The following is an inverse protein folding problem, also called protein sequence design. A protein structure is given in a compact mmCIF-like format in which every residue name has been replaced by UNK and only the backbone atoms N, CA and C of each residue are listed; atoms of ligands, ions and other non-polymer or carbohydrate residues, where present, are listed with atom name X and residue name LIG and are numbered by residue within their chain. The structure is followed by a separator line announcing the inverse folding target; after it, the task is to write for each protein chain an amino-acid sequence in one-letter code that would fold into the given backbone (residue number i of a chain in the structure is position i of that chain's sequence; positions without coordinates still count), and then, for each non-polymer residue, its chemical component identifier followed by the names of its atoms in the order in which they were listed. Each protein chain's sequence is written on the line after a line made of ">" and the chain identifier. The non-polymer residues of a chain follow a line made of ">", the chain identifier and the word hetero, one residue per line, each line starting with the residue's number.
data_IF_502582151526
#
_entry.id   IF_502582151526
#
_cell.length_a   1.000
_cell.length_b   1.000
_cell.length_c   1.000
_cell.angle_alpha   90.00
_cell.angle_beta   90.00
_cell.angle_gamma   90.00
#
_symmetry.space_group_name_H-M   'P 1'
#
loop_
_entity.id
_entity.type
_entity.pdbx_description
1 polymer ?
#
# COMPACT_ATOMS: atom_id res chain seq x y z
N UNK A 1 6.80 11.46 19.80
CA UNK A 1 6.64 10.27 19.47
C UNK A 1 4.95 9.97 19.76
N UNK A 2 4.18 10.56 20.38
CA UNK A 2 2.31 10.50 20.31
C UNK A 2 1.81 11.08 19.07
N UNK A 3 2.33 11.92 18.77
CA UNK A 3 1.46 12.44 17.88
C UNK A 3 1.85 11.74 16.37
N UNK A 4 3.21 11.20 16.38
CA UNK A 4 3.43 10.60 14.80
C UNK A 4 2.63 8.74 14.56
N UNK A 5 2.12 8.00 15.95
CA UNK A 5 1.55 7.54 16.15
C UNK A 5 0.05 7.45 15.81
N UNK A 6 -0.42 8.34 16.34
CA UNK A 6 -1.87 9.12 16.30
C UNK A 6 -2.24 8.98 14.41
N UNK A 7 -1.27 9.68 13.70
CA UNK A 7 -0.82 10.12 12.23
C UNK A 7 -0.89 8.25 11.42
N UNK A 8 -0.12 7.78 11.99
CA UNK A 8 -0.01 6.28 11.54
C UNK A 8 -1.74 5.62 11.50
N UNK A 9 -2.23 5.12 12.97
CA UNK A 9 -2.88 4.93 13.20
C UNK A 9 -4.55 5.32 12.62
N UNK A 10 -4.54 6.74 12.69
CA UNK A 10 -5.73 7.54 11.40
C UNK A 10 -5.25 7.05 9.70
N UNK A 11 -3.99 7.11 9.23
CA UNK A 11 -3.78 6.63 8.09
C UNK A 11 -4.54 5.75 8.08
N UNK A 12 -3.99 4.10 8.53
CA UNK A 12 -4.77 3.04 8.71
C UNK A 12 -6.14 2.81 8.54
N UNK A 13 -6.45 3.44 9.22
CA UNK A 13 -8.09 3.28 9.41
C UNK A 13 -8.65 4.60 8.52
N UNK A 14 -8.21 5.23 7.69
CA UNK A 14 -8.34 6.36 6.41
C UNK A 14 -8.37 4.71 5.01
N UNK A 15 -7.36 4.23 5.42
CA UNK A 15 -7.35 3.43 4.10
C UNK A 15 -7.99 2.38 4.26
N UNK A 16 -8.61 1.81 5.53
CA UNK A 16 -9.24 0.73 5.55
C UNK A 16 -10.51 1.27 5.63
N UNK A 17 -11.10 2.75 5.44
CA UNK A 17 -12.26 3.08 4.78
C UNK A 17 -12.90 3.23 3.58
N UNK A 18 -11.32 3.96 2.84
CA UNK A 18 -10.94 3.79 1.69
C UNK A 18 -11.40 2.81 0.68
N UNK A 19 -10.90 1.70 1.18
CA UNK A 19 -10.33 0.25 0.55
C UNK A 19 -12.15 0.00 0.72
N UNK A 20 -12.89 -0.10 1.57
CA UNK A 20 -14.18 -0.33 1.50
C UNK A 20 -15.24 0.31 0.99
N UNK A 21 -14.64 1.44 0.69
CA UNK A 21 -15.48 2.47 -0.45
C UNK A 21 -15.50 1.96 -1.71
N UNK A 22 -14.14 1.54 -1.96
CA UNK A 22 -13.84 1.31 -3.54
C UNK A 22 -14.71 -0.35 -3.54
N UNK A 23 -14.78 -0.89 -2.99
CA UNK A 23 -15.66 -2.49 -3.27
C UNK A 23 -17.13 -1.81 -3.95
N UNK A 24 -17.88 -1.48 -3.48
CA UNK A 24 -18.81 -0.97 -4.00
C UNK A 24 -18.88 -0.30 -5.35
N UNK A 25 -17.54 0.95 -5.61
CA UNK A 25 -17.93 1.23 -6.32
C UNK A 25 -17.18 0.58 -7.90
N UNK A 26 -16.10 -0.42 -7.52
CA UNK A 26 -16.29 -1.10 -8.41
C UNK A 26 -17.19 -2.44 -9.21
N UNK A 27 -17.71 -2.70 -8.05
CA UNK A 27 -18.75 -3.58 -8.51
C UNK A 27 -20.11 -2.57 -9.21
N UNK A 28 -20.15 -1.40 -8.97
CA UNK A 28 -20.73 -0.64 -9.97
C UNK A 28 -20.34 -0.52 -11.30
N UNK A 29 -19.62 -0.36 -11.66
CA UNK A 29 -18.68 -0.56 -12.99
C UNK A 29 -18.83 -1.41 -13.60
N UNK A 30 -18.35 -2.66 -12.84
CA UNK A 30 -18.91 -3.93 -13.48
C UNK A 30 -20.17 -4.35 -14.04
N UNK A 31 -21.09 -3.34 -13.17
CA UNK A 31 -22.80 -3.90 -13.58
C UNK A 31 -23.15 -2.86 -15.03
N UNK A 32 -22.14 -1.66 -14.85
CA UNK A 32 -22.48 -0.67 -15.63
C UNK A 32 -21.85 -1.05 -17.06
N UNK A 33 -20.81 -1.27 -17.15
CA UNK A 33 -19.50 -1.82 -18.40
C UNK A 33 -20.25 -2.74 -19.72
N UNK A 34 -20.55 -2.04 -20.66
CA UNK A 34 -21.07 -3.41 -21.71
C UNK A 34 -20.20 -4.11 -21.63
N UNK A 35 -20.88 -5.60 -21.63
CA UNK A 35 -20.31 -7.03 -21.94
C UNK A 35 -19.60 -7.52 -23.26
N UNK A 36 -18.65 -5.92 -24.06
CA UNK A 36 -18.00 -6.18 -25.26
C UNK A 36 -16.51 -6.40 -25.05
N UNK A 37 -16.12 -7.02 -24.27
CA UNK A 37 -14.51 -7.32 -24.29
C UNK A 37 -14.84 -8.96 -24.46
N UNK A 38 -13.64 -9.16 -26.38
CA UNK A 38 -13.71 -10.45 -26.41
C UNK A 38 -13.15 -11.85 -25.55
N UNK A 39 -12.59 -11.41 -24.64
CA UNK A 39 -12.06 -12.50 -23.81
C UNK A 39 -12.95 -12.80 -22.38
N UNK A 40 -12.90 -14.41 -22.57
CA UNK A 40 -14.36 -15.30 -21.95
C UNK A 40 -14.37 -14.85 -20.34
N UNK A 41 -13.15 -14.37 -19.76
CA UNK A 41 -12.69 -13.80 -18.21
C UNK A 41 -12.25 -12.50 -18.18
N UNK A 42 -12.57 -11.58 -19.03
CA UNK A 42 -12.13 -10.38 -18.31
C UNK A 42 -12.34 -9.80 -17.38
N UNK A 43 -13.64 -10.37 -16.84
CA UNK A 43 -14.20 -10.02 -15.36
C UNK A 43 -13.62 -10.50 -14.65
N UNK A 44 -13.50 -11.69 -14.86
CA UNK A 44 -13.15 -13.19 -13.39
C UNK A 44 -11.43 -12.12 -13.17
N UNK A 45 -10.54 -11.70 -13.94
CA UNK A 45 -9.33 -11.03 -13.44
C UNK A 45 -9.33 -9.81 -13.29
N UNK A 46 -10.14 -8.92 -13.39
CA UNK A 46 -10.65 -8.04 -13.02
C UNK A 46 -11.25 -7.77 -11.51
N UNK A 47 -11.70 -8.41 -11.22
CA UNK A 47 -12.39 -8.83 -9.68
C UNK A 47 -11.52 -9.60 -9.19
N UNK A 48 -10.99 -10.30 -9.26
CA UNK A 48 -9.72 -11.23 -8.71
C UNK A 48 -8.89 -9.81 -8.42
N UNK A 49 -8.22 -8.98 -9.64
CA UNK A 49 -7.58 -8.08 -9.31
C UNK A 49 -7.68 -6.86 -7.85
N UNK A 50 -9.23 -6.83 -7.48
CA UNK A 50 -9.72 -5.79 -7.43
C UNK A 50 -9.63 -6.39 -5.79
N UNK A 51 -10.19 -7.85 -5.32
CA UNK A 51 -10.30 -8.30 -4.63
C UNK A 51 -9.29 -8.35 -3.78
N UNK A 52 -7.85 -8.79 -4.44
CA UNK A 52 -6.48 -9.02 -3.98
C UNK A 52 -6.07 -7.64 -3.18
N UNK A 53 -6.34 -6.49 -4.30
CA UNK A 53 -6.11 -4.70 -3.78
C UNK A 53 -6.62 -4.81 -2.30
N UNK A 54 -7.90 -4.83 -2.14
CA UNK A 54 -9.08 -4.50 -1.32
C UNK A 54 -8.25 -5.79 0.01
N UNK A 55 -7.67 -6.74 -0.11
CA UNK A 55 -7.13 -7.59 1.03
C UNK A 55 -5.78 -6.94 1.36
N UNK A 56 -5.16 -6.56 0.63
CA UNK A 56 -3.64 -6.46 0.79
C UNK A 56 -3.76 -5.10 1.36
N UNK A 57 -4.72 -3.96 1.35
CA UNK A 57 -5.25 -2.66 1.83
C UNK A 57 -5.29 -2.87 3.26
N UNK A 58 -6.69 -3.81 3.47
CA UNK A 58 -6.99 -4.33 4.64
C UNK A 58 -5.91 -4.66 5.77
N UNK A 59 -4.89 -5.80 5.20
CA UNK A 59 -3.52 -6.22 6.27
C UNK A 59 -2.70 -4.80 5.82
N UNK A 60 -2.89 -4.16 5.21
CA UNK A 60 -1.86 -3.12 5.36
C UNK A 60 -2.35 -2.20 6.35
N UNK A 61 -3.52 -1.78 6.69
CA UNK A 61 -4.49 -1.19 7.40
C UNK A 61 -4.01 -1.78 9.11
N UNK A 62 -4.38 -3.21 9.03
CA UNK A 62 -4.24 -4.14 9.88
C UNK A 62 -3.09 -3.94 10.65
N UNK A 63 -2.12 -4.35 9.89
CA UNK A 63 -0.64 -4.24 10.44
C UNK A 63 -0.15 -2.68 10.52
N UNK A 64 -0.72 -1.85 10.50
CA UNK A 64 -0.38 -0.03 10.43
C UNK A 64 -0.95 0.09 12.08
N UNK A 65 -2.04 -0.36 12.04
CA UNK A 65 -3.06 -0.44 13.33
C UNK A 65 -2.11 -1.29 14.91
N UNK A 66 -1.93 -2.60 14.61
CA UNK A 66 -1.12 -3.21 15.58
C UNK A 66 0.80 -3.54 15.59
N UNK A 67 0.82 -2.68 14.79
CA UNK A 67 2.42 -2.40 14.63
C UNK A 67 2.85 -3.07 14.16
N UNK A 68 2.62 -4.08 13.23
CA UNK A 68 3.33 -5.68 13.02
C UNK A 68 4.68 -4.98 12.08
N UNK A 69 5.87 -5.75 11.70
CA UNK A 69 7.36 -5.74 11.67
C UNK A 69 6.85 -5.93 9.98
N UNK A 70 5.87 -6.65 9.36
CA UNK A 70 5.64 -6.63 8.10
C UNK A 70 4.59 -5.25 7.56
N UNK A 71 4.41 -4.27 8.02
CA UNK A 71 3.96 -3.18 7.91
C UNK A 71 4.57 -2.59 6.36
N UNK A 72 5.88 -2.59 6.60
CA UNK A 72 6.40 -2.13 5.30
C UNK A 72 6.54 -3.18 4.13
N UNK A 73 6.21 -3.91 4.05
CA UNK A 73 6.09 -4.79 2.96
C UNK A 73 5.03 -4.64 2.58
N UNK A 74 3.81 -4.66 3.85
CA UNK A 74 2.51 -4.94 2.78
C UNK A 74 2.18 -3.60 2.11
N UNK A 75 2.45 -2.46 2.80
CA UNK A 75 1.94 -0.86 2.13
C UNK A 75 2.89 -0.68 1.41
N UNK A 76 3.98 -1.00 0.95
CA UNK A 76 4.32 -1.16 -0.32
C UNK A 76 3.97 -1.59 -1.42
N UNK A 77 3.72 -3.29 -1.02
CA UNK A 77 2.85 -3.84 -2.07
C UNK A 77 1.65 -3.10 -2.54
N UNK A 78 0.73 -2.84 -1.32
CA UNK A 78 -0.44 -2.20 -1.62
C UNK A 78 -0.01 -0.61 -2.21
N UNK A 79 1.11 0.07 -2.47
CA UNK A 79 1.47 1.67 -2.82
C UNK A 79 1.64 1.03 -4.51
N UNK A 80 2.43 0.00 -4.89
CA UNK A 80 2.56 -0.72 -6.23
C UNK A 80 1.02 -0.81 -6.52
N UNK A 81 0.48 -1.81 -6.11
CA UNK A 81 -1.19 -2.32 -6.76
C UNK A 81 -2.23 -0.93 -7.00
N UNK A 82 -2.25 -0.14 -5.99
CA UNK A 82 -2.74 1.02 -6.27
C UNK A 82 -2.56 2.07 -7.96
N UNK A 83 -0.85 1.95 -7.73
CA UNK A 83 -0.42 2.41 -8.91
C UNK A 83 -0.79 1.59 -10.72
N UNK A 84 -0.35 0.27 -9.98
CA UNK A 84 -0.82 -0.46 -11.42
C UNK A 84 -2.36 -0.55 -11.29
N UNK A 85 -3.44 0.10 -10.48
CA UNK A 85 -4.76 -0.17 -10.48
C UNK A 85 -5.19 1.09 -11.43
N UNK A 86 -4.62 2.71 -11.00
CA UNK A 86 -4.33 3.83 -11.94
C UNK A 86 -4.16 3.82 -13.05
N UNK A 87 -3.36 2.80 -13.23
CA UNK A 87 -2.88 2.70 -14.80
C UNK A 87 -3.80 2.12 -15.69
N UNK A 88 -4.44 0.67 -15.13
CA UNK A 88 -5.23 -0.18 -15.88
C UNK A 88 -6.62 0.79 -16.22
N UNK A 89 -6.93 1.59 -15.07
CA UNK A 89 -8.52 2.39 -15.16
C UNK A 89 -8.39 3.41 -16.22
N UNK A 90 -7.14 3.73 -16.38
CA UNK A 90 -6.95 5.18 -17.49
C UNK A 90 -7.07 4.76 -19.07
N UNK A 91 -6.23 3.35 -18.66
CA UNK A 91 -5.86 2.45 -20.06
C UNK A 91 -7.09 2.03 -20.79
N UNK A 92 -7.99 1.47 -19.51
CA UNK A 92 -9.07 0.56 -20.45
C UNK A 92 -10.57 1.37 -20.68
N UNK A 93 -10.37 2.77 -19.84
CA UNK A 93 -11.63 3.50 -20.27
C UNK A 93 -12.05 3.40 -21.59
N UNK A 94 -13.41 3.25 -22.06
CA UNK A 94 -13.71 3.14 -22.93
C UNK A 94 -13.88 3.96 -24.21
N UNK A 95 -14.60 5.50 -23.43
CA UNK A 95 -14.56 6.53 -24.25
C UNK A 95 -13.86 7.33 -23.51
N UNK A 96 -13.62 8.19 -24.18
CA UNK A 96 -13.20 9.67 -23.81
C UNK A 96 -13.48 10.97 -22.73
N UNK A 97 -15.04 10.09 -22.31
CA UNK A 97 -15.56 11.19 -21.25
C UNK A 97 -15.43 10.26 -19.79
N UNK A 98 -15.18 8.52 -19.96
CA UNK A 98 -14.65 7.62 -19.16
C UNK A 98 -13.21 7.56 -18.47
N UNK A 99 -12.52 8.41 -19.61
CA UNK A 99 -10.80 8.70 -19.66
C UNK A 99 -10.73 9.59 -19.08
N UNK A 100 -11.43 10.66 -18.82
CA UNK A 100 -11.57 11.83 -17.62
C UNK A 100 -11.94 11.55 -16.58
N UNK A 101 -13.24 10.58 -16.04
CA UNK A 101 -13.38 10.22 -14.83
C UNK A 101 -12.37 9.32 -13.83
N UNK A 102 -11.77 8.75 -15.05
CA UNK A 102 -10.55 7.52 -14.65
C UNK A 102 -9.29 8.23 -14.14
N UNK A 103 -8.97 9.39 -14.94
CA UNK A 103 -7.85 9.96 -14.93
C UNK A 103 -8.22 11.02 -13.24
N UNK A 104 -9.99 11.63 -13.47
CA UNK A 104 -9.58 12.26 -12.54
C UNK A 104 -9.61 11.83 -11.10
N UNK A 105 -10.36 10.57 -10.63
CA UNK A 105 -9.87 9.29 -9.38
C UNK A 105 -8.31 8.50 -9.57
N UNK A 106 -7.59 8.45 -10.36
CA UNK A 106 -6.36 7.94 -10.34
C UNK A 106 -5.18 9.45 -9.66
N UNK A 107 -5.59 10.71 -9.89
CA UNK A 107 -5.04 11.61 -9.56
C UNK A 107 -5.53 11.99 -7.92
N UNK A 108 -6.48 12.22 -7.98
CA UNK A 108 -7.22 12.63 -6.53
C UNK A 108 -7.35 11.66 -5.49
N UNK A 109 -7.71 10.25 -5.81
CA UNK A 109 -7.52 8.89 -5.24
C UNK A 109 -6.70 8.30 -4.98
N UNK A 110 -6.37 7.43 -5.72
CA UNK A 110 -5.69 6.07 -5.92
C UNK A 110 -4.15 6.48 -6.03
N UNK A 111 -3.25 7.64 -6.60
CA UNK A 111 -1.77 8.05 -6.38
C UNK A 111 -1.85 8.30 -5.48
N UNK A 112 -3.09 9.43 -4.65
CA UNK A 112 -2.49 9.84 -2.99
C UNK A 112 -2.51 8.67 -2.41
N UNK A 113 -3.51 7.72 -2.53
CA UNK A 113 -3.79 6.59 -1.42
C UNK A 113 -2.38 5.48 -1.54
N UNK A 114 -1.57 5.87 -2.64
CA UNK A 114 -0.08 4.78 -2.98
C UNK A 114 0.89 5.61 -2.24
N UNK A 115 1.10 7.00 -2.40
CA UNK A 115 1.60 8.10 -1.71
C UNK A 115 1.49 7.74 -0.32
N UNK A 116 0.64 7.64 0.07
CA UNK A 116 0.38 7.77 1.85
C UNK A 116 0.74 6.08 2.15
N UNK A 117 0.49 4.75 0.73
CA UNK A 117 0.83 3.63 1.41
C UNK A 117 2.70 3.45 1.21
N UNK A 118 3.25 4.21 0.62
CA UNK A 118 4.48 4.16 0.09
C UNK A 118 5.15 5.23 1.62
N UNK A 119 4.13 5.96 2.18
CA UNK A 119 5.06 6.75 3.30
C UNK A 119 4.55 6.13 4.66
N UNK A 120 3.66 4.89 4.86
CA UNK A 120 3.40 4.31 5.66
C UNK A 120 4.61 3.06 5.69
N UNK A 121 4.92 2.39 4.37
CA UNK A 121 5.95 1.63 4.34
C UNK A 121 7.78 2.09 4.92
N UNK A 122 7.98 3.32 4.06
CA UNK A 122 9.16 3.91 5.03
C UNK A 122 8.56 4.31 6.43
N UNK A 123 8.19 4.63 6.77
CA UNK A 123 7.56 4.83 8.16
C UNK A 123 7.44 3.27 9.29
N UNK A 124 7.15 2.44 8.62
CA UNK A 124 7.72 0.70 8.99
C UNK A 124 9.27 0.63 9.02
N UNK A 125 9.95 0.81 8.01
CA UNK A 125 11.03 0.43 7.60
C UNK A 125 11.79 1.31 9.27
N UNK A 126 11.47 2.67 9.40
CA UNK A 126 12.06 2.96 10.49
C UNK A 126 11.84 2.58 12.25
N UNK A 127 10.98 1.67 12.07
CA UNK A 127 10.90 1.16 13.13
C UNK A 127 11.80 -0.35 13.16
N UNK A 128 11.70 -1.30 12.00
CA UNK A 128 12.43 -2.35 11.97
C UNK A 128 13.82 -2.06 12.31
N UNK A 129 14.53 -1.11 12.01
CA UNK A 129 15.91 -0.60 11.68
C UNK A 129 16.38 -0.06 13.09
N UNK A 130 15.54 0.76 13.61
CA UNK A 130 15.65 0.85 15.11
C UNK A 130 15.71 -0.37 16.41
N UNK A 131 15.34 -1.14 16.13
CA UNK A 131 15.09 -2.47 16.25
C UNK A 131 16.58 -3.32 16.30
N UNK A 132 16.53 -3.51 14.90
CA UNK A 132 17.95 -4.23 14.38
C UNK A 132 19.16 -2.88 15.27
N UNK A 133 19.01 -2.08 15.18
CA UNK A 133 20.02 -1.19 15.97
C UNK A 133 19.99 -1.51 17.64
N UNK A 134 19.48 -1.45 18.28
CA UNK A 134 19.08 -2.07 19.39
C UNK A 134 19.39 -3.58 19.89
N UNK A 135 19.24 -4.67 19.15
CA UNK A 135 19.32 -6.09 18.61
C UNK A 135 20.89 -6.31 18.70
N UNK A 136 21.80 -4.71 18.23
CA UNK A 136 22.81 -5.44 18.33
C UNK A 136 23.70 -5.06 19.28
N UNK A 137 24.02 -6.05 20.04
CA UNK A 137 24.46 -5.27 21.23
C UNK A 137 26.32 -5.37 21.06
N UNK A 138 26.88 -4.04 21.19
CA UNK A 138 28.40 -4.75 20.78
C UNK A 138 28.97 -4.85 19.73
N UNK A 139 29.12 -4.34 18.46
CA UNK A 139 30.65 -4.30 17.50
C UNK A 139 31.37 -3.63 18.63
N UNK A 140 32.15 -4.79 19.47
CA UNK A 140 33.29 -4.38 20.37
C UNK A 140 34.47 -3.75 19.08
N UNK A 141 34.11 -2.67 19.45
CA UNK A 141 36.03 -1.81 19.09
C UNK A 141 36.69 -3.17 19.96
N UNK A 142 37.55 -4.23 18.99
CA UNK A 142 38.62 -5.16 19.23
C UNK A 142 39.62 -3.93 19.50
N UNK A 143 39.70 -3.12 20.39
CA UNK A 143 41.15 -2.24 20.69
C UNK A 143 42.75 -3.27 20.21
N UNK A 144 43.12 -3.18 19.10
CA UNK A 144 44.37 -4.28 18.83
C UNK A 144 45.42 -3.87 19.44
N UNK A 145 45.48 -3.44 20.47
CA UNK A 145 46.88 -2.50 21.39
C UNK A 145 46.51 -2.58 22.79
N UNK A 146 46.67 -3.85 23.64
CA UNK A 146 47.43 -3.99 24.43
C UNK A 146 48.08 -5.19 24.83
N UNK A 147 48.85 -5.47 24.67
CA UNK A 147 50.20 -7.04 25.00
C UNK A 147 51.62 -5.94 24.51
N UNK A 148 52.14 -5.31 25.57
CA UNK A 148 53.48 -4.90 26.12
C UNK A 148 53.22 -5.49 27.77
N UNK A 149 54.08 -6.48 27.71
CA UNK A 149 54.96 -6.82 29.20
C UNK A 149 56.32 -6.60 28.76
N UNK A 150 57.52 -6.79 29.76
CA UNK A 150 58.95 -6.46 29.09
C UNK A 150 59.63 -7.53 29.33
#
# INVERSE_FOLDING_TARGET
>A
MRARARRVTVAGWMLAALAALMVPWTAYLFVVLPRTAPAAHFDLAWGGFDLALLVLLALTGWAAVRRRRWLAAAAGASAALLAADAWFDVVTAPTHGERWVALAMAVLVELPLAVVCGWLAVSGQDLVDRRLAMARPGRQVVDPVRHTPR
#
